data_IF_461628463988
#
_entry.id   IF_461628463988
#
_cell.length_a   1.000
_cell.length_b   1.000
_cell.length_c   1.000
_cell.angle_alpha   90.00
_cell.angle_beta   90.00
_cell.angle_gamma   90.00
#
_symmetry.space_group_name_H-M   'P 1'
#
loop_
_entity.id
_entity.type
_entity.pdbx_description
1 polymer ?
#
# COMPACT_ATOMS: atom_id res chain seq x y z
N UNK A 1 7.73 22.61 0.47
CA UNK A 1 6.68 21.70 0.65
C UNK A 1 7.16 20.18 0.24
N UNK A 2 7.11 18.92 0.76
CA UNK A 2 7.95 17.63 0.51
C UNK A 2 6.51 17.30 -0.41
N UNK A 3 7.38 16.90 -1.46
CA UNK A 3 6.02 16.41 -2.52
C UNK A 3 5.99 14.92 -2.23
N UNK A 4 4.60 14.20 -2.02
CA UNK A 4 4.73 12.58 -1.91
C UNK A 4 4.44 12.45 -3.49
N UNK A 5 5.89 11.20 -3.67
CA UNK A 5 6.38 10.41 -4.48
C UNK A 5 5.04 9.35 -4.63
N UNK A 6 4.80 8.81 -5.80
CA UNK A 6 4.32 7.61 -6.12
C UNK A 6 4.36 6.31 -4.97
N UNK A 7 5.86 6.12 -4.84
CA UNK A 7 6.46 5.17 -4.22
C UNK A 7 6.11 5.39 -2.39
N UNK A 8 6.05 6.69 -2.06
CA UNK A 8 5.20 7.14 -0.67
C UNK A 8 3.78 6.75 -0.33
N UNK A 9 2.94 7.17 -1.77
CA UNK A 9 1.63 6.70 -1.37
C UNK A 9 1.44 4.83 -1.61
N UNK A 10 2.37 4.51 -2.51
CA UNK A 10 2.21 2.86 -2.64
C UNK A 10 2.26 2.51 -1.12
N UNK A 11 3.66 3.11 -0.59
CA UNK A 11 3.75 2.21 0.87
C UNK A 11 2.98 2.99 1.85
N UNK A 12 2.38 3.75 1.74
CA UNK A 12 1.40 4.41 2.95
C UNK A 12 0.22 3.21 2.61
N UNK A 13 0.01 3.00 1.59
CA UNK A 13 -1.13 1.62 1.39
C UNK A 13 -0.67 0.58 1.61
N UNK A 14 0.27 0.06 1.36
CA UNK A 14 0.74 -1.21 1.53
C UNK A 14 0.93 -1.26 3.24
N UNK A 15 0.94 -0.39 4.34
CA UNK A 15 1.83 -0.19 5.20
C UNK A 15 -0.04 -0.73 5.82
N UNK A 16 -1.13 0.29 5.43
CA UNK A 16 -1.87 0.13 5.93
C UNK A 16 -3.01 -1.38 5.81
N UNK A 17 -2.63 -2.07 4.67
CA UNK A 17 -2.92 -3.42 4.48
C UNK A 17 -2.33 -3.91 5.23
N UNK A 18 -1.17 -4.04 5.91
CA UNK A 18 -0.20 -4.56 7.08
C UNK A 18 -0.42 -4.52 8.41
N UNK A 19 -1.40 -3.67 8.56
CA UNK A 19 -1.51 -3.59 10.23
C UNK A 19 -2.93 -4.84 10.47
N UNK A 20 -3.44 -5.50 10.32
CA UNK A 20 -4.26 -6.64 9.96
C UNK A 20 -3.81 -7.69 9.06
N UNK A 21 -2.85 -8.69 10.30
CA UNK A 21 -2.51 -10.17 9.88
C UNK A 21 -3.57 -10.67 8.59
N UNK A 22 -5.06 -10.17 9.01
CA UNK A 22 -6.14 -11.28 8.56
C UNK A 22 -6.52 -10.11 7.36
N UNK A 23 -6.01 -9.15 6.76
CA UNK A 23 -6.30 -8.18 6.23
C UNK A 23 -7.34 -7.15 6.09
N UNK A 24 -7.09 -6.11 5.65
CA UNK A 24 -7.93 -5.30 5.79
C UNK A 24 -9.35 -4.85 4.44
N UNK A 25 -10.25 -3.59 5.00
CA UNK A 25 -11.08 -3.59 3.94
C UNK A 25 -10.94 -2.78 2.77
N UNK A 26 -11.48 -2.58 1.54
CA UNK A 26 -10.95 -2.23 0.30
C UNK A 26 -10.72 -0.17 0.84
N UNK A 27 -11.89 -0.11 1.58
CA UNK A 27 -12.25 1.44 2.61
C UNK A 27 -10.95 1.68 2.88
N UNK A 28 -10.67 0.85 3.86
CA UNK A 28 -9.49 0.92 4.67
C UNK A 28 -7.93 2.10 3.21
N UNK A 29 -7.63 0.95 2.65
CA UNK A 29 -6.47 1.01 1.86
C UNK A 29 -7.04 2.17 0.99
N UNK A 30 -8.10 2.62 0.31
CA UNK A 30 -7.83 3.31 -0.61
C UNK A 30 -8.45 4.86 0.21
N UNK A 31 -8.96 5.39 1.78
CA UNK A 31 -8.34 6.27 2.21
C UNK A 31 -7.15 6.47 2.90
N UNK A 32 -6.43 5.71 3.05
CA UNK A 32 -4.96 5.25 3.59
C UNK A 32 -3.56 6.49 3.03
N UNK A 33 -4.04 6.41 1.51
CA UNK A 33 -2.92 7.40 0.31
C UNK A 33 -3.61 8.92 0.76
N UNK A 34 -4.49 9.25 1.38
CA UNK A 34 -4.80 10.74 1.80
C UNK A 34 -4.63 11.49 -0.10
N UNK A 35 -5.68 10.62 -0.82
CA UNK A 35 -5.76 11.24 -2.68
C UNK A 35 -7.56 11.29 -2.65
N UNK A 36 -7.94 11.93 -3.18
CA UNK A 36 -9.25 11.72 -4.06
C UNK A 36 -9.51 10.45 -4.23
N UNK A 37 -10.79 10.03 -4.11
CA UNK A 37 -11.16 8.44 -4.38
C UNK A 37 -10.57 7.83 -5.64
N UNK A 38 -11.23 8.86 -6.64
CA UNK A 38 -10.31 8.31 -7.89
C UNK A 38 -8.97 8.08 -7.92
N UNK A 39 -7.90 8.72 -7.73
CA UNK A 39 -6.89 8.61 -7.83
C UNK A 39 -6.72 7.26 -6.79
N UNK A 40 -7.10 7.34 -5.23
CA UNK A 40 -6.45 6.07 -4.43
C UNK A 40 -7.15 5.04 -5.08
N UNK A 41 -8.40 4.86 -5.83
CA UNK A 41 -8.46 3.67 -6.72
C UNK A 41 -7.54 3.15 -7.47
N UNK A 42 -7.26 4.21 -8.36
CA UNK A 42 -6.24 3.69 -9.30
C UNK A 42 -4.74 3.59 -9.06
N UNK A 43 -4.32 3.81 -7.72
CA UNK A 43 -3.25 3.29 -6.94
C UNK A 43 -4.00 1.56 -6.46
N UNK A 44 -4.42 1.61 -6.15
CA UNK A 44 -4.94 -0.07 -5.64
C UNK A 44 -5.05 -0.70 -6.42
N UNK A 45 -6.01 -0.66 -7.65
CA UNK A 45 -5.59 -0.91 -9.01
C UNK A 45 -4.04 -1.28 -9.38
N UNK A 46 -3.05 -0.25 -9.42
CA UNK A 46 -1.71 -0.33 -9.49
C UNK A 46 -1.25 -1.89 -8.73
N UNK A 47 -1.29 -1.31 -7.31
CA UNK A 47 -0.52 -2.12 -6.25
C UNK A 47 -1.38 -3.74 -6.55
N UNK A 48 -2.66 -3.85 -6.84
CA UNK A 48 -3.25 -5.56 -6.79
C UNK A 48 -2.51 -5.87 -8.68
N UNK A 49 -2.79 -5.33 -9.30
CA UNK A 49 -1.85 -5.64 -10.60
C UNK A 49 0.00 -5.68 -10.71
N UNK A 50 0.28 -5.19 -9.62
CA UNK A 50 1.71 -5.53 -9.54
C UNK A 50 1.66 -6.50 -8.69
N UNK A 51 0.91 -7.31 -8.02
CA UNK A 51 1.31 -8.36 -7.09
C UNK A 51 1.38 -7.64 -5.83
N UNK A 52 1.65 -6.84 -4.91
CA UNK A 52 1.97 -6.27 -4.18
C UNK A 52 1.00 -6.25 -2.75
N UNK A 53 -0.53 -6.48 -3.08
CA UNK A 53 -1.58 -7.29 -2.54
C UNK A 53 -1.99 -8.48 -3.20
N UNK A 54 -3.12 -8.62 -2.42
CA UNK A 54 -3.85 -9.69 -2.60
C UNK A 54 -5.55 -9.87 -2.35
N UNK A 55 -6.26 -9.93 -3.16
CA UNK A 55 -7.49 -10.33 -2.60
C UNK A 55 -8.38 -11.33 -1.73
N UNK A 56 -8.71 -11.30 -0.50
CA UNK A 56 -9.00 -12.23 0.01
C UNK A 56 -10.69 -12.24 0.08
N UNK A 57 -11.37 -13.23 -1.34
CA UNK A 57 -12.86 -13.26 -1.66
C UNK A 57 -13.93 -13.81 -0.98
N UNK A 58 -13.61 -14.56 0.23
CA UNK A 58 -14.34 -15.12 0.92
C UNK A 58 -14.62 -14.15 2.21
N UNK A 59 -13.19 -13.28 2.53
CA UNK A 59 -13.49 -12.54 3.68
C UNK A 59 -13.68 -10.84 2.99
N UNK A 60 -13.67 -10.52 1.87
CA UNK A 60 -13.77 -9.58 1.15
C UNK A 60 -12.58 -8.65 1.84
N UNK A 61 -11.14 -9.08 2.00
CA UNK A 61 -10.00 -8.04 2.33
C UNK A 61 -9.52 -8.64 1.74
N UNK A 62 -8.52 -7.37 1.92
CA UNK A 62 -6.80 -7.14 1.32
C UNK A 62 -5.67 -7.38 2.55
N UNK A 63 -4.87 -8.54 1.47
CA UNK A 63 -3.53 -8.41 2.70
C UNK A 63 -2.26 -8.10 1.93
N UNK A 64 -1.04 -7.81 2.72
CA UNK A 64 0.41 -8.32 1.95
C UNK A 64 0.64 -9.14 1.60
N UNK A 65 1.05 -9.65 -0.13
CA UNK A 65 1.76 -10.65 -0.50
C UNK A 65 3.00 -10.58 0.25
N UNK A 66 4.05 -11.93 -0.35
CA UNK A 66 5.47 -11.88 -0.03
C UNK A 66 6.07 -10.46 -0.39
N UNK A 67 6.01 -10.39 -1.84
CA UNK A 67 6.14 -9.12 -2.67
C UNK A 67 6.27 -7.84 -2.01
N UNK A 68 4.65 -7.55 -1.97
CA UNK A 68 4.41 -6.58 -1.13
C UNK A 68 5.05 -6.35 0.67
N UNK A 69 5.73 -7.00 1.41
CA UNK A 69 6.61 -7.14 2.48
C UNK A 69 7.76 -6.33 2.00
N UNK A 70 8.41 -7.30 0.98
CA UNK A 70 10.23 -7.05 0.16
C UNK A 70 9.80 -5.28 -0.25
N UNK A 71 8.70 -5.14 -0.81
CA UNK A 71 8.55 -3.66 -1.36
C UNK A 71 8.62 -2.76 -0.37
N UNK A 72 7.92 -2.64 0.68
CA UNK A 72 8.00 -1.67 2.22
C UNK A 72 9.42 -2.12 2.83
N UNK A 73 9.79 -3.23 3.13
CA UNK A 73 11.49 -2.98 3.75
C UNK A 73 12.27 -2.04 2.75
N UNK A 74 12.36 -2.39 1.72
CA UNK A 74 13.24 -1.90 0.70
C UNK A 74 12.72 -0.28 0.87
N UNK A 75 11.49 0.03 0.84
CA UNK A 75 10.88 1.10 1.01
C UNK A 75 11.60 2.20 1.92
N UNK A 76 11.00 1.51 3.37
CA UNK A 76 11.93 1.53 4.66
C UNK A 76 13.79 1.81 4.61
N UNK A 77 14.43 1.09 3.95
CA UNK A 77 15.62 1.02 3.62
C UNK A 77 16.10 2.29 3.02
N UNK A 78 15.64 2.29 1.58
CA UNK A 78 16.07 3.35 0.89
C UNK A 78 15.85 5.11 1.45
N UNK A 79 14.64 5.07 2.05
CA UNK A 79 14.63 6.33 2.84
C UNK A 79 14.52 6.78 4.15
N UNK A 80 15.68 5.58 4.47
CA UNK A 80 16.34 6.00 5.72
C UNK A 80 17.69 6.11 5.67
N UNK A 81 17.85 5.87 4.10
CA UNK A 81 19.50 6.32 3.62
C UNK A 81 19.66 7.71 2.92
N UNK A 82 18.50 8.31 2.53
CA UNK A 82 17.94 9.46 1.98
C UNK A 82 17.80 10.61 2.91
N UNK A 83 17.93 10.59 4.03
CA UNK A 83 17.48 11.35 5.63
C UNK A 83 19.00 11.64 6.40
N UNK A 84 20.08 11.43 5.66
CA UNK A 84 21.28 11.97 6.33
C UNK A 84 21.69 13.41 5.49
#
# INVERSE_FOLDING_TARGET
>A
MKYRTRAEIVSQMLDAAGEDAQGVTKTKIIYSGGLSYTQSKEYLRLILDRGLLEYHGTRNRYRLTQKGVEYLEMFKRTRALTEI
#
